data_IF_131274187807
#
_entry.id   IF_131274187807
#
_cell.length_a   1.000
_cell.length_b   1.000
_cell.length_c   1.000
_cell.angle_alpha   90.00
_cell.angle_beta   90.00
_cell.angle_gamma   90.00
#
_symmetry.space_group_name_H-M   'P 1'
#
loop_
_entity.id
_entity.type
_entity.pdbx_description
1 polymer ?
#
# COMPACT_ATOMS: atom_id res chain seq x y z
N UNK A 1 4.79 21.55 4.60
CA UNK A 1 3.93 20.48 4.05
C UNK A 1 2.97 19.63 4.52
N UNK A 2 1.72 19.78 4.91
CA UNK A 2 0.91 18.44 5.41
C UNK A 2 1.10 17.19 5.16
N UNK A 3 1.87 16.79 6.64
CA UNK A 3 1.47 15.20 5.93
C UNK A 3 0.31 14.87 6.61
N UNK A 4 0.29 14.48 4.75
CA UNK A 4 -1.01 13.62 4.15
C UNK A 4 -0.80 12.16 4.70
N UNK A 5 -1.29 11.90 6.28
CA UNK A 5 -1.05 10.66 6.82
C UNK A 5 -2.31 9.79 6.30
N UNK A 6 -2.13 8.85 5.94
CA UNK A 6 -3.27 7.57 5.72
C UNK A 6 -3.28 6.50 6.39
N UNK A 7 -4.44 5.56 7.04
CA UNK A 7 -4.15 4.51 7.99
C UNK A 7 -4.45 3.42 6.39
N UNK A 8 -3.58 2.23 6.98
CA UNK A 8 -3.99 0.51 6.04
C UNK A 8 -5.08 1.01 5.50
N UNK A 9 -6.44 1.11 6.27
CA UNK A 9 -7.69 1.19 5.78
C UNK A 9 -8.01 1.99 4.44
N UNK A 10 -7.71 3.20 4.78
CA UNK A 10 -8.06 4.10 3.69
C UNK A 10 -7.28 3.95 2.73
N UNK A 11 -5.80 3.48 2.81
CA UNK A 11 -4.64 3.32 1.43
C UNK A 11 -5.59 1.83 0.86
N UNK A 12 -6.00 1.30 1.46
CA UNK A 12 -6.64 -0.15 1.07
C UNK A 12 -7.86 -0.04 0.11
N UNK A 13 -8.63 0.86 0.65
CA UNK A 13 -10.15 1.55 0.47
C UNK A 13 -9.99 2.44 -1.23
N UNK A 14 -8.55 2.83 -1.11
CA UNK A 14 -8.01 4.08 -2.34
C UNK A 14 -7.82 3.36 -3.35
N UNK A 15 -7.25 2.37 -2.95
CA UNK A 15 -6.48 1.87 -4.55
C UNK A 15 -7.42 0.09 -4.58
N UNK A 16 -8.90 0.07 -3.99
CA UNK A 16 -9.68 -0.99 -4.24
C UNK A 16 -9.03 -2.12 -3.88
N UNK A 17 -7.83 -2.29 -3.07
CA UNK A 17 -7.28 -3.75 -1.94
C UNK A 17 -7.77 -3.92 -1.45
N UNK A 18 -7.51 -5.39 -0.54
CA UNK A 18 -7.49 -5.77 0.70
C UNK A 18 -6.62 -4.69 1.86
N UNK A 19 -6.80 -4.67 2.96
CA UNK A 19 -5.71 -4.52 3.98
C UNK A 19 -4.36 -5.40 4.21
N UNK A 20 -5.06 -6.63 3.44
CA UNK A 20 -3.77 -7.92 3.91
C UNK A 20 -2.59 -7.06 2.79
N UNK A 21 -3.04 -7.39 1.76
CA UNK A 21 -1.86 -6.48 0.66
C UNK A 21 -1.17 -5.06 1.04
N UNK A 22 -1.97 -4.39 1.63
CA UNK A 22 -1.11 -3.30 2.16
C UNK A 22 -0.13 -3.43 3.28
N UNK A 23 -0.79 -4.21 4.04
CA UNK A 23 0.29 -4.31 4.94
C UNK A 23 1.05 -5.63 5.01
N UNK A 24 1.08 -6.31 3.70
CA UNK A 24 2.36 -7.12 3.62
C UNK A 24 3.04 -6.44 3.00
N UNK A 25 2.81 -5.31 2.13
CA UNK A 25 3.99 -4.49 1.18
C UNK A 25 4.61 -3.70 2.63
N UNK A 26 3.56 -3.32 3.64
CA UNK A 26 4.08 -2.31 5.14
C UNK A 26 5.14 -3.40 5.35
N UNK A 27 5.54 -4.61 5.86
CA UNK A 27 6.27 -5.51 6.76
C UNK A 27 7.85 -5.86 6.09
N UNK A 28 7.56 -5.73 4.65
CA UNK A 28 9.13 -5.58 3.81
C UNK A 28 9.59 -4.32 3.63
N UNK A 29 9.11 -2.87 4.06
CA UNK A 29 9.51 -2.11 4.62
C UNK A 29 10.57 -1.99 5.29
N UNK A 30 12.21 -1.73 5.36
CA UNK A 30 13.28 -1.59 6.12
C UNK A 30 12.78 -0.91 7.51
N UNK A 31 12.00 0.31 7.26
CA UNK A 31 11.76 1.04 8.32
C UNK A 31 10.95 0.61 9.62
N UNK A 32 11.65 0.19 10.76
CA UNK A 32 10.79 -0.37 12.19
C UNK A 32 9.73 0.49 12.81
N UNK A 33 10.37 1.87 12.57
CA UNK A 33 9.34 2.81 13.55
C UNK A 33 8.61 3.15 12.75
N UNK A 34 6.90 2.29 13.51
CA UNK A 34 5.60 3.35 12.41
C UNK A 34 4.97 4.63 13.18
N UNK A 35 4.37 5.35 12.97
CA UNK A 35 3.83 6.29 13.53
C UNK A 35 2.41 5.42 13.62
N UNK A 36 1.68 5.78 14.77
CA UNK A 36 1.01 5.66 15.26
C UNK A 36 -0.45 6.38 15.69
N UNK A 37 -1.55 6.36 15.39
CA UNK A 37 -2.93 7.70 15.55
C UNK A 37 -2.86 6.78 17.39
N UNK A 38 -3.71 8.02 17.48
CA UNK A 38 -4.39 7.77 18.96
C UNK A 38 -5.68 6.64 19.08
N UNK A 39 -5.87 6.19 18.21
CA UNK A 39 -6.71 4.69 17.99
C UNK A 39 -5.86 3.43 17.89
N UNK A 40 -5.01 3.73 17.90
CA UNK A 40 -3.38 2.73 17.85
C UNK A 40 -3.16 2.43 16.18
N UNK A 41 -4.01 2.60 15.32
CA UNK A 41 -3.62 2.07 13.93
C UNK A 41 -2.70 3.15 13.07
N UNK A 42 -1.78 2.46 12.05
CA UNK A 42 -1.03 2.83 11.68
C UNK A 42 -0.93 3.47 10.57
N UNK A 43 -0.24 4.89 10.92
CA UNK A 43 0.00 5.94 9.92
C UNK A 43 1.02 5.54 9.06
N UNK A 44 0.29 6.12 7.60
CA UNK A 44 1.39 5.57 6.31
C UNK A 44 1.91 7.01 6.01
N UNK A 45 3.21 7.28 5.77
CA UNK A 45 3.79 8.79 4.90
C UNK A 45 3.70 8.59 3.45
N UNK A 46 3.28 9.74 2.93
CA UNK A 46 3.37 10.00 1.28
C UNK A 46 4.45 8.91 0.69
N UNK A 47 5.55 8.70 1.04
CA UNK A 47 6.62 7.88 0.67
C UNK A 47 6.13 6.53 0.90
N UNK A 48 5.88 6.12 2.26
CA UNK A 48 5.71 4.58 2.18
C UNK A 48 3.95 4.57 1.52
N UNK A 49 3.01 5.00 1.19
CA UNK A 49 2.22 5.32 0.38
C UNK A 49 2.72 5.67 -1.03
N UNK A 50 3.17 5.72 -1.80
CA UNK A 50 3.72 6.09 -2.81
C UNK A 50 4.62 4.81 -3.08
N UNK A 51 5.23 3.96 -2.32
CA UNK A 51 5.58 2.58 -2.41
C UNK A 51 5.32 1.23 -2.77
N UNK A 52 3.62 1.67 -2.17
CA UNK A 52 2.81 0.25 -1.71
C UNK A 52 2.05 0.73 -3.21
N UNK A 53 1.72 2.01 -3.70
CA UNK A 53 0.88 2.62 -4.84
C UNK A 53 1.80 1.63 -6.45
N UNK A 54 3.22 2.08 -6.16
CA UNK A 54 3.94 1.76 -6.98
C UNK A 54 4.30 -0.04 -7.62
N UNK A 55 4.39 -0.41 -6.23
CA UNK A 55 4.12 -2.24 -5.80
C UNK A 55 2.85 -2.74 -6.74
N UNK A 56 1.43 -1.93 -5.99
CA UNK A 56 0.03 -2.77 -6.10
C UNK A 56 -0.07 -2.61 -8.09
N UNK A 57 0.45 -0.97 -9.04
CA UNK A 57 0.35 -0.64 -10.08
C UNK A 57 0.82 -2.03 -10.58
N UNK A 58 2.48 -2.13 -10.57
CA UNK A 58 3.41 -2.96 -11.38
C UNK A 58 2.60 -4.57 -11.24
N UNK A 59 2.12 -5.03 -10.59
CA UNK A 59 1.46 -6.38 -10.18
C UNK A 59 0.43 -6.33 -11.30
N UNK A 60 -0.49 -4.98 -11.44
CA UNK A 60 -1.60 -5.10 -12.02
C UNK A 60 -1.35 -5.67 -13.67
N UNK A 61 -0.34 -4.76 -13.74
CA UNK A 61 0.13 -4.42 -15.41
C UNK A 61 0.92 -6.29 -15.80
N UNK A 62 1.52 -7.03 -14.66
CA UNK A 62 2.28 -8.38 -15.26
C UNK A 62 0.73 -9.36 -14.92
N UNK A 63 -0.16 -8.92 -14.37
CA UNK A 63 -1.54 -9.71 -13.78
C UNK A 63 -2.25 -10.28 -15.53
N UNK A 64 -2.27 -8.77 -15.76
CA UNK A 64 -3.03 -8.23 -17.30
C UNK A 64 -1.99 -8.86 -18.55
N UNK A 65 -0.75 -8.91 -18.47
CA UNK A 65 -0.14 -9.54 -19.12
C UNK A 65 0.09 -11.00 -19.66
N UNK A 66 0.00 -11.74 -18.67
CA UNK A 66 -0.63 -13.39 -18.31
C UNK A 66 -1.77 -14.03 -18.72
N UNK A 67 -3.06 -12.93 -18.61
CA UNK A 67 -3.63 -13.23 -19.13
C UNK A 67 -4.04 -13.51 -20.94
N UNK A 68 -3.56 -12.14 -21.69
CA UNK A 68 -3.45 -12.09 -23.07
C UNK A 68 -2.64 -13.53 -23.90
N UNK A 69 -1.64 -13.94 -22.94
CA UNK A 69 -0.86 -14.71 -23.13
C UNK A 69 -1.76 -15.90 -23.77
N UNK A 70 -2.73 -16.20 -23.11
CA UNK A 70 -3.15 -17.40 -22.68
C UNK A 70 -4.71 -18.13 -23.49
N UNK A 71 -5.28 -17.05 -24.16
CA UNK A 71 -6.39 -17.28 -24.87
C UNK A 71 -6.14 -17.19 -26.76
#
# INVERSE_FOLDING_TARGET
MSENLKTIKELADELGITKQTVQYHIKNLPSKIRKKNSRGAILLTKEEQNFIKSRVNKQSDREQSDVILKS
#
